data_IF_091550828375
#
_entry.id   IF_091550828375
#
_cell.length_a   1.000
_cell.length_b   1.000
_cell.length_c   1.000
_cell.angle_alpha   90.00
_cell.angle_beta   90.00
_cell.angle_gamma   90.00
#
_symmetry.space_group_name_H-M   'P 1'
#
loop_
_entity.id
_entity.type
_entity.pdbx_description
1 polymer ?
#
# COMPACT_ATOMS: atom_id res chain seq x y z
N UNK A 1 -11.54 5.27 -3.47
CA UNK A 1 -10.93 4.45 -1.96
C UNK A 1 -9.70 4.97 -1.25
N UNK A 2 -8.74 5.12 -2.68
CA UNK A 2 -7.12 4.89 -1.96
C UNK A 2 -7.32 6.51 -1.58
N UNK A 3 -7.85 7.31 -1.56
CA UNK A 3 -7.64 8.81 -0.61
C UNK A 3 -7.63 8.08 0.70
N UNK A 4 -8.85 7.22 0.62
CA UNK A 4 -9.45 8.19 2.29
C UNK A 4 -8.19 6.67 3.07
N UNK A 5 -8.04 5.87 2.34
CA UNK A 5 -6.90 4.68 2.51
C UNK A 5 -5.83 5.65 2.97
N UNK A 6 -4.97 6.13 2.23
CA UNK A 6 -3.85 7.16 2.11
C UNK A 6 -4.22 8.18 3.53
N UNK A 7 -5.49 8.69 4.00
CA UNK A 7 -5.52 9.39 4.90
C UNK A 7 -5.82 8.46 6.16
N UNK A 8 -6.11 7.73 6.31
CA UNK A 8 -5.56 6.62 7.62
C UNK A 8 -4.55 6.16 7.66
N UNK A 9 -3.49 6.14 6.38
CA UNK A 9 -2.16 5.79 6.59
C UNK A 9 -1.13 6.58 7.13
N UNK A 10 -1.54 8.16 6.83
CA UNK A 10 -1.37 9.27 6.95
C UNK A 10 -0.97 9.57 8.53
N UNK A 11 -2.15 9.45 8.66
CA UNK A 11 -2.91 9.41 10.37
C UNK A 11 -1.70 8.62 11.24
N UNK A 12 -1.66 7.14 11.07
CA UNK A 12 -1.01 6.49 11.27
C UNK A 12 0.56 6.67 11.23
N UNK A 13 0.96 7.25 10.07
CA UNK A 13 2.60 7.56 10.02
C UNK A 13 2.90 8.95 10.73
N UNK A 14 1.57 9.80 11.19
CA UNK A 14 2.14 11.19 11.75
C UNK A 14 2.14 10.55 13.27
N UNK A 15 1.54 9.47 13.79
CA UNK A 15 1.71 9.14 15.10
C UNK A 15 2.35 8.02 15.67
N UNK A 16 3.65 7.87 14.33
CA UNK A 16 5.04 7.08 14.19
C UNK A 16 4.23 5.46 14.35
N UNK A 17 3.49 5.21 13.87
CA UNK A 17 2.65 3.93 13.36
C UNK A 17 2.88 3.50 12.51
N UNK A 18 3.52 2.09 12.45
CA UNK A 18 3.87 1.66 11.02
C UNK A 18 2.99 0.57 11.14
N UNK A 19 1.81 0.06 10.21
CA UNK A 19 0.83 -0.75 9.35
C UNK A 19 1.36 -2.31 9.59
N UNK A 20 2.49 -2.45 8.60
CA UNK A 20 2.94 -3.94 8.50
C UNK A 20 2.23 -4.61 7.78
N UNK A 21 0.97 -4.53 7.70
CA UNK A 21 0.63 -5.38 6.80
C UNK A 21 -0.78 -4.62 5.54
N UNK A 22 -0.45 -3.83 5.38
CA UNK A 22 -1.26 -2.92 4.36
C UNK A 22 -1.71 -3.62 2.99
N UNK A 23 -2.79 -4.18 2.77
CA UNK A 23 -3.51 -4.93 1.75
C UNK A 23 -4.47 -4.79 1.46
N UNK A 24 -5.60 -5.26 0.40
CA UNK A 24 -7.11 -4.90 0.05
C UNK A 24 -7.92 -5.42 1.42
N UNK A 25 -7.35 -6.65 1.24
CA UNK A 25 -7.72 -8.04 2.40
C UNK A 25 -7.96 -7.16 3.66
N UNK A 26 -7.36 -6.22 4.19
CA UNK A 26 -7.27 -5.43 5.38
C UNK A 26 -7.91 -3.69 4.90
N UNK A 27 -8.52 -3.62 4.80
CA UNK A 27 -9.63 -2.51 4.09
C UNK A 27 -10.91 -2.90 3.85
N UNK A 28 -11.86 -2.81 5.12
CA UNK A 28 -13.00 -2.52 5.10
C UNK A 28 -14.18 -1.80 4.65
N UNK A 29 -15.17 -2.13 3.05
CA UNK A 29 -16.15 -1.55 2.79
C UNK A 29 -17.11 -1.18 3.66
N UNK A 30 -16.98 -0.22 4.51
CA UNK A 30 -18.37 0.36 5.63
C UNK A 30 -19.84 0.25 4.87
N UNK A 31 -19.43 1.46 3.91
CA UNK A 31 -20.77 1.81 2.98
C UNK A 31 -20.31 1.97 1.85
N UNK A 32 -20.75 1.34 0.77
CA UNK A 32 -21.48 1.20 -0.37
C UNK A 32 -21.99 1.89 -1.38
N UNK A 33 -22.26 2.49 -2.28
CA UNK A 33 -22.71 2.81 -3.10
C UNK A 33 -22.68 3.27 -4.02
N UNK A 34 -23.02 2.44 -5.70
CA UNK A 34 -22.62 2.24 -6.91
C UNK A 34 -22.74 3.49 -7.95
N UNK A 35 -23.96 4.17 -7.52
CA UNK A 35 -24.57 4.96 -7.96
C UNK A 35 -24.36 6.35 -7.70
N UNK A 36 -23.53 6.34 -6.58
CA UNK A 36 -22.49 7.56 -5.62
C UNK A 36 -21.10 6.98 -4.90
N UNK A 37 -20.28 6.84 -6.10
CA UNK A 37 -18.84 6.77 -5.42
C UNK A 37 -18.32 7.64 -4.26
N UNK A 38 -18.82 8.51 -4.47
CA UNK A 38 -18.72 9.35 -3.55
C UNK A 38 -18.89 9.34 -1.99
N UNK A 39 -19.92 8.04 -1.75
CA UNK A 39 -20.81 8.01 -0.80
C UNK A 39 -20.37 6.63 -0.22
N UNK A 40 -19.14 5.86 -0.82
CA UNK A 40 -18.66 5.07 -0.54
C UNK A 40 -17.41 5.13 1.13
N UNK A 41 -17.43 4.79 1.78
CA UNK A 41 -16.34 4.32 3.01
C UNK A 41 -15.59 3.24 3.23
N UNK A 42 -14.36 3.56 2.62
CA UNK A 42 -13.48 2.56 3.42
C UNK A 42 -12.59 2.74 4.27
N UNK A 43 -12.43 2.00 5.09
CA UNK A 43 -11.53 2.07 6.74
C UNK A 43 -10.52 0.73 6.72
N UNK A 44 -9.20 1.29 7.22
CA UNK A 44 -7.93 0.24 7.49
C UNK A 44 -8.19 -0.71 8.46
N UNK A 45 -7.94 -1.45 8.22
CA UNK A 45 -8.02 -2.37 9.59
C UNK A 45 -6.75 -3.71 10.04
N UNK A 46 -6.86 -4.57 10.82
CA UNK A 46 -6.15 -5.12 11.07
C UNK A 46 -4.49 -4.45 11.68
N UNK A 47 -4.52 -4.13 12.56
CA UNK A 47 -3.39 -3.51 13.59
C UNK A 47 -2.33 -5.10 14.06
N UNK A 48 -2.99 -5.84 13.80
CA UNK A 48 -2.50 -7.02 14.66
C UNK A 48 -1.01 -7.55 14.44
N UNK A 49 -0.43 -6.85 12.98
CA UNK A 49 1.11 -6.53 13.13
C UNK A 49 1.95 -5.21 13.18
N UNK A 50 1.16 -4.40 13.88
CA UNK A 50 1.63 -2.69 13.94
C UNK A 50 2.40 -2.36 14.94
N UNK A 51 3.20 -1.41 14.46
CA UNK A 51 4.60 -1.26 15.36
C UNK A 51 5.06 -0.07 15.72
N UNK A 52 4.74 0.46 17.01
CA UNK A 52 5.29 2.20 17.24
C UNK A 52 6.62 2.14 16.87
N UNK A 53 6.96 3.19 16.31
CA UNK A 53 8.38 3.58 15.57
C UNK A 53 9.51 3.68 16.05
N UNK A 54 9.29 3.78 17.55
CA UNK A 54 10.70 4.03 18.05
C UNK A 54 10.34 3.70 19.63
N UNK A 55 9.68 2.99 20.10
CA UNK A 55 9.27 3.07 21.57
C UNK A 55 9.39 1.37 21.78
N UNK A 56 9.57 0.26 20.89
CA UNK A 56 9.68 -1.11 21.44
C UNK A 56 11.27 -1.44 22.24
N UNK A 57 11.63 -0.36 22.91
CA UNK A 57 13.37 -0.67 23.24
C UNK A 57 12.63 -1.99 24.26
N UNK A 58 12.77 -3.29 23.83
CA UNK A 58 12.71 -4.77 23.85
C UNK A 58 12.84 -4.38 25.38
N UNK A 59 11.19 -4.69 26.27
CA UNK A 59 11.87 -6.00 27.34
C UNK A 59 11.67 -7.21 27.09
N UNK A 60 13.17 -7.12 27.47
CA UNK A 60 13.51 -8.86 27.25
C UNK A 60 12.48 -9.86 27.38
N UNK A 61 12.32 -10.56 26.66
CA UNK A 61 11.02 -11.81 26.97
C UNK A 61 9.09 -11.55 26.15
N UNK A 62 9.03 -10.45 25.78
CA UNK A 62 7.68 -10.21 25.16
C UNK A 62 8.32 -10.12 23.66
N UNK A 63 7.10 -10.73 22.86
CA UNK A 63 6.79 -10.18 21.39
C UNK A 63 8.37 -10.75 20.34
N UNK A 64 8.81 -11.49 20.26
CA UNK A 64 9.31 -12.12 19.16
C UNK A 64 8.44 -13.14 18.07
N UNK A 65 7.05 -13.17 18.61
CA UNK A 65 6.45 -13.93 17.63
C UNK A 65 5.88 -12.94 16.57
N UNK A 66 5.66 -11.39 16.76
CA UNK A 66 4.71 -10.71 15.63
C UNK A 66 6.38 -10.05 14.98
N UNK A 67 7.44 -10.06 15.58
CA UNK A 67 8.87 -9.75 14.77
C UNK A 67 8.77 -10.66 12.87
N UNK A 68 8.22 -11.62 13.22
CA UNK A 68 8.13 -12.97 12.48
C UNK A 68 7.16 -13.07 11.39
N UNK A 69 5.87 -12.45 11.20
CA UNK A 69 4.71 -12.32 10.07
C UNK A 69 5.65 -11.53 9.26
N UNK A 70 5.70 -11.61 7.98
CA UNK A 70 5.71 -10.58 6.83
C UNK A 70 4.88 -10.77 5.40
N UNK A 71 4.02 -10.30 5.31
CA UNK A 71 3.26 -10.23 4.19
C UNK A 71 4.29 -10.30 2.95
N UNK A 72 5.04 -11.37 2.01
CA UNK A 72 5.84 -11.08 1.71
C UNK A 72 5.68 -10.35 0.42
N UNK A 73 4.28 -11.07 -0.35
CA UNK A 73 3.66 -10.03 -1.61
C UNK A 73 3.69 -8.85 -1.69
N UNK A 74 3.68 -8.20 -0.42
CA UNK A 74 2.55 -6.64 -0.56
C UNK A 74 4.17 -5.76 0.44
N UNK A 75 4.78 -7.08 1.12
CA UNK A 75 6.20 -5.86 1.52
C UNK A 75 7.19 -5.66 0.66
N UNK A 76 7.62 -4.50 1.38
CA UNK A 76 8.70 -3.70 0.71
C UNK A 76 10.25 -4.92 0.66
N UNK A 77 11.38 -4.65 -0.36
CA UNK A 77 12.46 -5.32 -0.53
C UNK A 77 13.39 -5.71 0.76
N UNK A 78 12.97 -4.36 1.27
CA UNK A 78 13.97 -4.20 2.75
C UNK A 78 13.20 -5.15 3.87
N UNK A 79 12.53 -5.01 3.61
CA UNK A 79 11.70 -6.62 4.98
C UNK A 79 11.61 -7.87 4.32
N UNK A 80 12.42 -8.16 3.25
CA UNK A 80 12.55 -9.50 2.66
C UNK A 80 13.82 -9.57 3.35
N UNK A 81 14.91 -9.38 3.67
CA UNK A 81 16.01 -9.75 4.25
C UNK A 81 16.30 -10.78 5.02
N UNK A 82 17.46 -11.38 5.13
CA UNK A 82 17.73 -12.40 6.33
C UNK A 82 17.77 -11.69 8.25
N UNK A 83 18.15 -10.45 7.52
CA UNK A 83 18.68 -9.85 9.20
C UNK A 83 17.86 -8.68 9.13
N UNK A 84 16.57 -8.66 9.00
CA UNK A 84 15.54 -7.69 8.99
C UNK A 84 14.97 -7.45 10.55
N UNK A 85 14.82 -5.89 10.96
CA UNK A 85 15.56 -5.63 12.02
C UNK A 85 13.63 -4.52 12.78
N UNK A 86 13.63 -4.17 13.56
CA UNK A 86 12.31 -2.88 13.79
C UNK A 86 12.69 -1.64 13.04
N UNK A 87 13.97 -1.42 12.60
CA UNK A 87 14.21 -0.32 12.07
C UNK A 87 13.84 0.10 10.97
N UNK A 88 14.09 -1.54 10.22
CA UNK A 88 13.72 -1.04 8.21
C UNK A 88 12.29 -1.06 8.46
N UNK A 89 10.78 -1.31 9.30
CA UNK A 89 9.28 -1.01 9.36
C UNK A 89 8.86 0.15 9.85
N UNK A 90 9.28 0.95 8.25
CA UNK A 90 8.95 2.59 8.04
C UNK A 90 7.62 3.04 7.28
N UNK A 91 7.14 4.22 7.92
CA UNK A 91 6.30 5.06 6.54
C UNK A 91 6.50 4.57 5.08
N UNK A 92 7.91 4.26 4.83
CA UNK A 92 8.38 3.77 3.38
C UNK A 92 8.45 2.67 3.02
N UNK A 93 7.95 1.68 3.88
CA UNK A 93 7.81 0.48 4.17
C UNK A 93 6.25 -0.20 3.75
N UNK A 94 5.36 0.73 4.50
CA UNK A 94 3.93 0.89 4.15
C UNK A 94 3.68 1.31 2.78
N UNK A 95 4.29 2.69 2.65
CA UNK A 95 4.13 3.14 0.89
C UNK A 95 3.89 2.34 -0.25
N UNK A 96 5.37 1.28 0.19
CA UNK A 96 5.74 0.04 -1.07
C UNK A 96 4.10 -0.91 -1.01
N UNK A 97 3.88 -1.11 0.15
CA UNK A 97 2.57 -1.95 0.20
C UNK A 97 1.38 -1.10 -0.17
N UNK A 98 1.32 0.29 0.59
CA UNK A 98 0.39 1.06 -0.33
C UNK A 98 0.14 0.13 -1.92
N UNK A 99 1.23 0.83 -3.11
CA UNK A 99 1.97 0.36 -4.02
C UNK A 99 1.16 -1.32 -4.45
N UNK A 100 1.50 -2.31 -3.55
CA UNK A 100 1.09 -2.88 -4.15
C UNK A 100 -0.51 -3.56 -3.96
N UNK A 101 -1.24 -2.50 -3.16
CA UNK A 101 -2.46 -2.04 -2.80
C UNK A 101 -3.33 -1.79 -4.01
N UNK A 102 -2.72 -0.67 -4.09
CA UNK A 102 -3.52 -0.41 -5.40
C UNK A 102 -3.28 -1.20 -6.51
N UNK A 103 -2.35 -1.81 -6.93
CA UNK A 103 -1.77 -2.79 -8.17
C UNK A 103 -3.22 -4.10 -7.75
N UNK A 104 -3.39 -4.28 -6.66
CA UNK A 104 -4.26 -4.99 -6.36
C UNK A 104 -5.80 -4.86 -6.71
N UNK A 105 -6.07 -3.89 -5.98
CA UNK A 105 -7.28 -3.25 -6.62
C UNK A 105 -7.50 -3.12 -7.85
N UNK A 106 -6.88 -2.42 -9.02
CA UNK A 106 -6.94 -2.50 -10.14
C UNK A 106 -6.71 -3.91 -10.75
N UNK A 107 -6.09 -4.51 -10.61
CA UNK A 107 -5.99 -6.13 -11.13
C UNK A 107 -7.35 -6.99 -10.82
N UNK A 108 -8.58 -6.03 -10.13
CA UNK A 108 -9.90 -6.96 -9.59
C UNK A 108 -9.37 -8.10 -8.07
N UNK A 109 -8.84 -7.62 -7.66
CA UNK A 109 -8.79 -8.50 -6.14
C UNK A 109 -7.19 -9.85 -6.52
N UNK A 110 -6.67 -9.69 -7.59
CA UNK A 110 -6.29 -10.60 -8.05
C UNK A 110 -4.74 -10.44 -7.27
N UNK A 111 -4.34 -11.38 -6.15
CA UNK A 111 -3.19 -11.88 -5.38
C UNK A 111 -1.76 -11.41 -6.41
N UNK A 112 -1.23 -10.81 -5.43
CA UNK A 112 0.00 -10.16 -6.19
C UNK A 112 1.39 -11.18 -6.65
N UNK A 113 1.73 -11.00 -7.89
CA UNK A 113 2.74 -12.33 -8.18
C UNK A 113 1.69 -13.44 -8.29
N UNK A 114 0.92 -13.49 -9.16
CA UNK A 114 -0.18 -14.45 -9.27
C UNK A 114 0.13 -15.82 -10.49
N UNK A 115 1.33 -15.62 -10.71
CA UNK A 115 2.19 -16.63 -11.64
C UNK A 115 2.84 -17.42 -10.64
N UNK A 116 3.17 -17.16 -9.84
CA UNK A 116 4.56 -17.56 -8.83
C UNK A 116 3.82 -18.36 -7.80
N UNK A 117 3.93 -19.59 -6.92
CA UNK A 117 3.39 -20.67 -6.04
C UNK A 117 3.90 -20.16 -5.21
N UNK A 118 5.71 -20.34 -5.11
CA UNK A 118 6.57 -20.13 -4.07
C UNK A 118 6.58 -18.70 -3.58
N UNK A 119 6.61 -18.06 -2.40
CA UNK A 119 6.60 -17.18 -1.73
C UNK A 119 8.25 -16.65 -1.23
N UNK A 120 9.33 -17.65 -1.56
CA UNK A 120 10.71 -17.55 -2.00
C UNK A 120 11.26 -17.04 -3.37
N UNK A 121 10.21 -17.13 -4.26
CA UNK A 121 10.59 -17.01 -5.48
C UNK A 121 9.74 -15.59 -6.15
N UNK A 122 8.99 -14.90 -5.14
CA UNK A 122 8.39 -13.32 -5.03
C UNK A 122 9.76 -12.97 -4.65
N UNK A 123 10.56 -13.09 -3.50
CA UNK A 123 11.35 -12.73 -2.79
C UNK A 123 13.09 -12.28 -3.32
N UNK A 124 12.91 -13.43 -4.19
CA UNK A 124 14.12 -13.02 -5.00
C UNK A 124 13.95 -12.21 -6.19
N UNK A 125 12.61 -12.22 -6.76
CA UNK A 125 12.25 -11.36 -7.96
C UNK A 125 12.34 -9.84 -7.65
N UNK A 126 11.27 -9.14 -5.72
CA UNK A 126 11.30 -8.58 -5.11
C UNK A 126 12.93 -7.92 -4.97
N UNK A 127 13.95 -8.00 -4.53
CA UNK A 127 14.95 -8.42 -4.29
C UNK A 127 16.11 -8.07 -5.45
N UNK A 128 15.47 -8.33 -6.35
CA UNK A 128 16.30 -7.93 -7.60
C UNK A 128 15.58 -6.86 -8.63
N UNK A 129 14.53 -6.00 -8.05
CA UNK A 129 13.85 -5.12 -7.99
C UNK A 129 13.27 -5.48 -9.67
N UNK A 130 12.43 -7.09 -9.67
CA UNK A 130 11.39 -6.75 -10.32
C UNK A 130 10.14 -6.53 -9.93
N UNK A 131 9.52 -5.69 -10.81
CA UNK A 131 8.14 -5.16 -10.21
C UNK A 131 6.83 -5.91 -11.06
N UNK A 132 5.36 -5.46 -10.06
CA UNK A 132 4.28 -6.29 -10.75
C UNK A 132 4.23 -5.67 -12.24
N UNK A 133 3.54 -6.23 -13.64
CA UNK A 133 3.68 -5.72 -14.48
C UNK A 133 1.90 -4.63 -14.20
N UNK A 134 2.03 -3.57 -15.27
CA UNK A 134 0.93 -2.93 -15.16
C UNK A 134 -0.40 -3.24 -15.56
N UNK A 135 -1.41 -3.18 -14.97
CA UNK A 135 -2.41 -4.04 -14.64
C UNK A 135 -3.54 -3.43 -16.18
N UNK A 136 -4.29 -4.34 -16.72
CA UNK A 136 -4.64 -3.69 -17.86
C UNK A 136 -5.69 -2.40 -17.62
N UNK A 137 -6.89 -1.98 -16.46
CA UNK A 137 -7.38 -1.12 -16.20
C UNK A 137 -6.94 -0.07 -15.61
N UNK A 138 -5.89 -0.24 -15.77
CA UNK A 138 -4.67 1.06 -14.96
C UNK A 138 -4.33 2.44 -15.88
N UNK A 139 -4.48 3.23 -15.48
CA UNK A 139 -4.26 4.57 -16.92
C UNK A 139 -2.53 4.39 -16.49
N UNK A 140 -1.69 4.67 -17.52
CA UNK A 140 -0.39 5.45 -17.45
C UNK A 140 -0.04 6.24 -16.55
N UNK A 141 -0.82 7.17 -16.06
CA UNK A 141 -1.06 8.07 -15.35
C UNK A 141 -0.66 7.64 -13.81
N UNK A 142 -1.76 7.12 -13.43
CA UNK A 142 -2.39 6.18 -12.84
C UNK A 142 -0.76 5.28 -12.36
N UNK A 143 -0.66 4.49 -13.34
CA UNK A 143 0.80 3.97 -12.66
C UNK A 143 2.00 4.42 -13.28
N UNK A 144 1.90 5.84 -13.06
CA UNK A 144 3.22 6.65 -13.20
C UNK A 144 3.61 7.16 -12.05
N UNK A 145 2.54 6.90 -10.97
CA UNK A 145 2.07 7.50 -9.33
C UNK A 145 2.52 6.13 -8.38
N UNK A 146 2.03 4.65 -9.09
CA UNK A 146 1.71 3.23 -7.94
C UNK A 146 3.01 3.13 -8.48
N UNK A 147 3.87 3.15 -9.25
CA UNK A 147 5.38 2.77 -9.95
C UNK A 147 5.96 3.40 -8.87
N UNK A 148 6.40 4.62 -8.53
CA UNK A 148 6.72 5.64 -7.78
C UNK A 148 7.15 5.01 -6.26
N UNK A 149 5.82 4.56 -6.13
CA UNK A 149 5.97 3.57 -4.29
C UNK A 149 6.76 2.35 -4.44
N UNK A 150 7.18 1.97 -5.53
CA UNK A 150 8.49 0.79 -5.38
C UNK A 150 9.60 1.39 -5.62
N UNK A 151 10.05 2.43 -5.56
CA UNK A 151 11.84 2.80 -5.77
C UNK A 151 12.37 1.89 -5.20
N UNK A 152 13.32 1.43 -5.20
CA UNK A 152 14.15 0.38 -5.07
C UNK A 152 14.91 1.16 -3.22
N UNK A 153 15.07 2.39 -3.34
CA UNK A 153 15.64 3.17 -2.08
C UNK A 153 14.45 3.62 -1.50
N UNK A 154 13.88 3.29 -0.56
CA UNK A 154 12.69 4.12 0.50
C UNK A 154 12.97 5.07 0.67
N UNK A 155 13.76 5.94 0.56
CA UNK A 155 14.07 7.57 0.67
C UNK A 155 13.63 8.27 -0.93
N UNK A 156 13.58 7.27 -1.77
CA UNK A 156 13.23 7.97 -2.91
C UNK A 156 11.74 7.29 -3.30
N UNK A 157 11.05 6.88 -2.24
CA UNK A 157 9.12 6.43 -2.95
C UNK A 157 8.63 7.93 -1.58
N UNK A 158 7.65 8.23 -2.41
CA UNK A 158 7.24 9.08 -2.03
C UNK A 158 6.46 9.17 -0.22
N UNK A 159 6.32 10.25 0.39
CA UNK A 159 5.24 9.95 2.05
C UNK A 159 3.86 9.41 1.64
N UNK A 160 3.19 9.41 2.61
CA UNK A 160 1.69 9.23 2.18
C UNK A 160 1.08 10.45 1.72
N UNK A 161 1.80 11.43 2.43
CA UNK A 161 1.32 12.89 2.00
C UNK A 161 1.41 13.36 0.38
N UNK A 162 2.87 13.35 0.34
CA UNK A 162 3.20 13.54 -1.26
C UNK A 162 2.42 12.45 -2.01
N UNK A 163 2.27 11.55 -1.72
CA UNK A 163 1.26 10.48 -2.68
C UNK A 163 -0.23 11.02 -3.04
N UNK A 164 -0.89 11.13 -1.87
CA UNK A 164 -1.94 12.29 -1.27
C UNK A 164 -2.00 13.66 -2.43
N UNK A 165 -1.06 13.95 -2.28
CA UNK A 165 -0.90 14.92 -3.26
C UNK A 165 -0.80 14.87 -4.80
N UNK A 166 -0.14 14.00 -5.19
CA UNK A 166 0.01 13.09 -6.65
C UNK A 166 -1.45 13.09 -6.90
N UNK A 167 -2.03 12.25 -6.14
CA UNK A 167 -3.22 11.37 -6.47
C UNK A 167 -4.51 12.72 -6.47
N UNK A 168 -4.41 13.74 -5.75
CA UNK A 168 -5.44 14.55 -5.95
C UNK A 168 -4.88 15.81 -7.15
N UNK A 169 -4.06 15.83 -7.45
CA UNK A 169 -3.17 16.71 -8.69
C UNK A 169 -4.14 15.72 -9.73
N UNK A 170 -4.11 14.51 -10.33
CA UNK A 170 -4.24 13.65 -10.95
C UNK A 170 -5.90 13.55 -10.93
N UNK A 171 -6.88 13.41 -10.19
CA UNK A 171 -8.04 13.54 -10.23
C UNK A 171 -8.77 15.00 -10.35
N UNK A 172 -8.33 16.44 -10.05
CA UNK A 172 -8.38 17.79 -10.40
C UNK A 172 -8.40 17.68 -12.25
N UNK A 173 -6.92 16.96 -12.17
CA UNK A 173 -6.78 17.44 -14.00
C UNK A 173 -7.81 16.59 -15.01
N UNK A 174 -8.47 15.09 -14.23
CA UNK A 174 -9.31 14.01 -15.29
C UNK A 174 -10.87 14.89 -14.86
N UNK A 175 -11.02 15.71 -14.00
CA UNK A 175 -12.20 15.97 -13.57
C UNK A 175 -12.90 16.95 -14.65
N UNK A 176 -13.59 17.20 -15.30
CA UNK A 176 -14.11 17.72 -16.81
C UNK A 176 -15.19 18.80 -16.16
N UNK A 177 -14.96 20.08 -16.56
CA UNK A 177 -16.09 20.92 -16.09
C UNK A 177 -17.19 19.59 -17.16
N UNK A 178 -17.85 19.15 -16.69
CA UNK A 178 -19.06 18.57 -17.23
C UNK A 178 -18.79 17.27 -17.72
N UNK A 179 -19.75 16.17 -17.79
CA UNK A 179 -20.26 15.00 -18.44
C UNK A 179 -18.83 13.69 -18.82
N UNK A 180 -18.86 12.75 -18.18
CA UNK A 180 -19.74 11.63 -18.59
C UNK A 180 -19.25 10.43 -18.23
N UNK A 181 -20.06 9.78 -17.59
CA UNK A 181 -19.65 8.35 -16.88
C UNK A 181 -19.09 7.03 -17.56
N UNK A 182 -18.13 6.42 -16.24
CA UNK A 182 -17.48 5.30 -17.22
C UNK A 182 -15.80 4.87 -16.98
N UNK A 183 -15.40 5.94 -15.54
CA UNK A 183 -14.11 5.19 -15.42
C UNK A 183 -13.47 5.63 -13.49
N UNK A 184 -14.10 6.04 -12.80
CA UNK A 184 -14.28 6.84 -11.98
C UNK A 184 -14.09 5.98 -10.44
N UNK A 185 -14.50 4.85 -10.32
CA UNK A 185 -14.89 3.96 -9.19
C UNK A 185 -13.95 3.43 -8.00
N UNK A 186 -12.52 3.76 -8.14
CA UNK A 186 -11.34 3.57 -7.59
C UNK A 186 -10.52 4.95 -6.77
N UNK A 187 -11.50 5.49 -7.27
CA UNK A 187 -10.44 6.97 -6.79
C UNK A 187 -11.15 7.37 -5.80
N UNK A 188 -12.21 7.28 -5.31
CA UNK A 188 -13.73 8.10 -4.78
C UNK A 188 -13.82 6.59 -3.50
#
# INVERSE_FOLDING_TARGET
MFLQIIDGMSFLAFNNVVHGDLACRNVLVFRFDEANPRNIIVKVTDFGLSRHSKLYSLTPGAAKTTLNIIPVRYAAPELLGANVTSDDFTEKSDVYSMGVLMWEAYSRGTIPWPKIENDNEVIRRVSNGELLPKPSNCTDIYWSIISKTWSKSPKDRPTFTELKRLLMEQYYNSSPVSTTTGMFSLLV
#
